data_IF_820599114465
#
_entry.id   IF_820599114465
#
_cell.length_a   1.000
_cell.length_b   1.000
_cell.length_c   1.000
_cell.angle_alpha   90.00
_cell.angle_beta   90.00
_cell.angle_gamma   90.00
#
_symmetry.space_group_name_H-M   'P 1'
#
loop_
_entity.id
_entity.type
_entity.pdbx_description
1 polymer ?
#
# COMPACT_ATOMS: atom_id res chain seq x y z
N UNK A 1 -10.71 -15.59 -13.01
CA UNK A 1 -9.19 -14.75 -12.54
C UNK A 1 -9.50 -15.38 -11.32
N UNK A 2 -8.63 -16.08 -10.67
CA UNK A 2 -8.48 -16.66 -9.08
C UNK A 2 -7.49 -15.87 -8.82
N UNK A 3 -7.58 -14.89 -8.10
CA UNK A 3 -6.69 -13.95 -7.05
C UNK A 3 -6.72 -14.52 -5.76
N UNK A 4 -5.68 -15.70 -5.73
CA UNK A 4 -5.13 -16.47 -4.81
C UNK A 4 -4.50 -14.97 -4.34
N UNK A 5 -5.32 -14.59 -3.50
CA UNK A 5 -4.76 -14.22 -2.09
C UNK A 5 -4.58 -15.16 -0.93
N UNK A 6 -3.55 -16.23 -0.78
CA UNK A 6 -3.66 -16.72 0.27
C UNK A 6 -3.69 -16.60 1.35
N UNK A 7 -4.95 -16.51 2.34
CA UNK A 7 -5.70 -15.91 3.42
C UNK A 7 -4.16 -15.25 4.30
N UNK A 8 -3.23 -15.83 4.46
CA UNK A 8 -2.17 -15.35 4.93
C UNK A 8 -1.13 -14.43 4.67
N UNK A 9 -1.38 -14.36 3.09
CA UNK A 9 -0.76 -13.17 1.99
C UNK A 9 -1.63 -11.79 2.26
N UNK A 10 -2.48 -12.33 2.23
CA UNK A 10 -3.45 -11.07 1.96
C UNK A 10 -3.62 -10.14 3.63
N UNK A 11 -3.50 -10.65 4.82
CA UNK A 11 -3.38 -9.99 6.05
C UNK A 11 -1.94 -8.95 6.21
N UNK A 12 -0.88 -10.47 5.72
CA UNK A 12 0.46 -9.26 5.37
C UNK A 12 0.48 -8.32 4.92
N UNK A 13 -0.24 -8.35 3.75
CA UNK A 13 -0.97 -6.84 2.64
C UNK A 13 -1.24 -5.72 3.91
N UNK A 14 -1.85 -6.22 4.30
CA UNK A 14 -3.33 -5.19 5.02
C UNK A 14 -2.10 -4.48 5.80
N UNK A 15 -1.40 -5.47 6.72
CA UNK A 15 -0.71 -4.57 7.73
C UNK A 15 0.48 -4.06 7.11
N UNK A 16 1.43 -4.03 5.98
CA UNK A 16 2.04 -3.10 5.35
C UNK A 16 1.39 -1.94 5.24
N UNK A 17 0.01 -1.95 4.49
CA UNK A 17 -0.56 -1.43 4.00
C UNK A 17 -1.01 -0.29 5.13
N UNK A 18 -1.05 -0.61 5.76
CA UNK A 18 -1.68 0.14 7.59
C UNK A 18 -0.13 0.76 8.25
N UNK A 19 0.71 -0.04 8.23
CA UNK A 19 2.56 0.41 8.57
C UNK A 19 2.81 1.66 7.04
N UNK A 20 2.22 1.19 5.68
CA UNK A 20 2.94 2.45 5.00
C UNK A 20 2.35 3.88 5.22
N UNK A 21 1.64 3.83 5.43
CA UNK A 21 0.59 4.83 4.82
C UNK A 21 0.78 6.14 6.01
N UNK A 22 1.27 5.83 7.42
CA UNK A 22 1.82 7.39 8.02
C UNK A 22 3.54 7.39 8.11
N UNK A 23 4.03 6.20 7.32
CA UNK A 23 5.38 6.36 7.31
C UNK A 23 5.13 7.52 5.46
N UNK A 24 4.84 7.40 4.97
CA UNK A 24 4.49 8.05 3.22
C UNK A 24 3.83 9.33 4.03
N UNK A 25 2.69 9.40 4.71
CA UNK A 25 2.61 11.23 5.41
C UNK A 25 3.93 11.51 5.96
N UNK A 26 4.51 10.73 6.99
CA UNK A 26 6.32 11.59 7.55
C UNK A 26 6.77 11.40 6.56
N UNK A 27 7.00 11.06 5.65
CA UNK A 27 8.56 11.23 4.64
C UNK A 27 8.05 11.76 3.27
N UNK A 28 7.11 12.37 2.97
CA UNK A 28 6.52 13.00 1.82
C UNK A 28 6.78 14.56 1.99
N UNK A 29 6.91 15.45 1.47
CA UNK A 29 7.29 16.89 0.99
C UNK A 29 5.63 17.12 1.30
N UNK A 30 4.86 16.52 0.77
CA UNK A 30 3.55 17.07 0.99
C UNK A 30 2.81 16.00 1.96
N UNK A 31 3.70 15.14 2.66
CA UNK A 31 2.60 14.50 3.40
C UNK A 31 2.01 15.64 4.65
N UNK A 32 0.17 15.06 4.77
CA UNK A 32 -0.28 15.28 5.70
C UNK A 32 -0.84 14.72 6.63
N UNK A 33 -1.27 14.53 7.88
CA UNK A 33 -2.20 13.82 8.87
C UNK A 33 -3.16 14.22 9.08
N UNK A 34 -3.39 15.36 8.41
CA UNK A 34 -5.35 16.50 8.42
C UNK A 34 -5.95 15.21 7.23
N UNK A 35 -7.42 15.08 7.45
CA UNK A 35 -7.89 14.80 6.23
C UNK A 35 -8.62 15.75 5.00
N UNK A 36 -8.47 17.03 5.36
CA UNK A 36 -9.06 18.31 4.76
C UNK A 36 -7.80 18.15 3.61
N UNK A 37 -6.25 18.29 3.95
CA UNK A 37 -5.06 18.33 3.24
C UNK A 37 -5.27 17.24 2.01
N UNK A 38 -4.92 17.78 0.89
CA UNK A 38 -4.70 17.26 0.03
C UNK A 38 -3.49 15.89 0.02
N UNK A 39 -2.64 16.39 0.51
CA UNK A 39 -1.57 15.64 1.22
C UNK A 39 -1.66 14.39 1.58
N UNK A 40 -2.85 14.58 2.06
CA UNK A 40 -2.98 13.26 3.16
C UNK A 40 -3.26 11.93 2.09
N UNK A 41 -4.57 12.60 0.72
CA UNK A 41 -5.16 11.72 0.18
C UNK A 41 -3.87 11.11 -0.93
N UNK A 42 -2.84 11.91 -1.20
CA UNK A 42 -1.61 11.47 -1.79
C UNK A 42 -0.92 10.92 -1.50
N UNK A 43 -0.64 10.97 -0.09
CA UNK A 43 -0.24 9.81 0.72
C UNK A 43 -1.11 8.31 0.44
N UNK A 44 -2.43 8.30 0.84
CA UNK A 44 -2.93 7.40 0.77
C UNK A 44 -2.88 6.59 -0.88
N UNK A 45 -3.29 7.14 -1.47
CA UNK A 45 -3.05 6.95 -2.82
C UNK A 45 -1.82 6.36 -3.39
N UNK A 46 -0.97 7.06 -2.93
CA UNK A 46 0.33 6.62 -3.23
C UNK A 46 0.89 5.21 -2.77
N UNK A 47 0.57 5.22 -1.30
CA UNK A 47 0.66 3.69 -0.28
C UNK A 47 0.05 2.40 -1.05
N UNK A 48 -1.27 2.98 -1.35
CA UNK A 48 -2.03 2.21 -2.24
C UNK A 48 -1.72 1.34 -3.26
N UNK A 49 -1.16 2.59 -4.48
CA UNK A 49 -0.28 2.17 -5.60
C UNK A 49 0.71 1.10 -5.59
N UNK A 50 1.70 1.78 -4.71
CA UNK A 50 2.91 1.04 -4.34
C UNK A 50 2.31 -0.61 -3.66
N UNK A 51 1.30 -1.12 -2.91
CA UNK A 51 0.90 -2.19 -2.32
C UNK A 51 0.44 -3.14 -3.43
N UNK A 52 -0.64 -2.47 -4.25
CA UNK A 52 -1.22 -3.37 -5.45
C UNK A 52 -0.02 -3.79 -6.67
N UNK A 53 0.94 -2.48 -6.70
CA UNK A 53 1.71 -2.83 -7.62
C UNK A 53 3.26 -3.72 -6.87
N UNK A 54 3.23 -4.26 -5.63
CA UNK A 54 3.97 -4.66 -5.31
C UNK A 54 3.33 -6.35 -4.90
N UNK A 55 2.11 -6.63 -4.72
CA UNK A 55 1.90 -7.76 -4.79
C UNK A 55 1.36 -7.86 -6.28
N UNK A 56 1.62 -7.16 -7.57
CA UNK A 56 1.19 -7.64 -8.86
C UNK A 56 2.58 -8.34 -9.12
N UNK A 57 3.68 -7.91 -8.84
CA UNK A 57 4.98 -8.11 -9.07
C UNK A 57 5.26 -9.94 -8.60
N UNK A 58 5.20 -9.37 -7.15
CA UNK A 58 5.39 -10.80 -5.86
C UNK A 58 4.53 -11.69 -6.52
N UNK A 59 3.37 -11.62 -7.09
CA UNK A 59 2.71 -12.48 -7.74
C UNK A 59 3.15 -13.43 -9.11
N UNK A 60 3.51 -12.37 -9.76
CA UNK A 60 4.09 -12.65 -11.17
C UNK A 60 5.78 -13.54 -10.98
N UNK A 61 6.47 -13.12 -9.92
CA UNK A 61 7.54 -13.89 -9.51
C UNK A 61 7.76 -14.73 -8.39
N UNK A 62 6.58 -14.95 -8.12
CA UNK A 62 6.43 -16.63 -7.03
C UNK A 62 5.72 -17.62 -7.88
N UNK A 63 5.32 -17.14 -9.11
CA UNK A 63 4.94 -18.56 -10.51
C UNK A 63 6.32 -19.09 -10.78
N UNK A 64 7.57 -18.90 -10.12
CA UNK A 64 8.51 -19.80 -10.60
C UNK A 64 8.79 -20.86 -9.49
#
# INVERSE_FOLDING_TARGET
>A
MRIFLNEKHKWVSIIGLIISIPIFMALMPYGSFNPSDIGFWMSIGLALFIDIGTNFLLVKFQKK
#
